data_IF_196829275583
#
_entry.id   IF_196829275583
#
_cell.length_a   1.000
_cell.length_b   1.000
_cell.length_c   1.000
_cell.angle_alpha   90.00
_cell.angle_beta   90.00
_cell.angle_gamma   90.00
#
_symmetry.space_group_name_H-M   'P 1'
#
loop_
_entity.id
_entity.type
_entity.pdbx_description
1 polymer ?
#
# COMPACT_ATOMS: atom_id res chain seq x y z
N UNK A 1 -2.26 -18.89 8.30
CA UNK A 1 -2.08 -19.52 7.26
C UNK A 1 -3.34 -19.59 6.77
N UNK A 2 -3.68 -19.38 5.23
CA UNK A 2 -5.54 -19.56 4.76
C UNK A 2 -4.76 -20.42 3.59
N UNK A 3 -5.48 -21.69 3.22
CA UNK A 3 -5.14 -22.12 2.24
C UNK A 3 -6.03 -23.14 1.26
N UNK A 4 -6.11 -22.73 0.22
CA UNK A 4 -7.00 -22.85 -0.87
C UNK A 4 -6.45 -24.19 -1.60
N UNK A 5 -7.34 -25.14 -1.63
CA UNK A 5 -6.79 -26.42 -2.29
C UNK A 5 -7.97 -27.13 -3.20
N UNK A 6 -7.46 -26.82 -4.81
CA UNK A 6 -8.06 -27.06 -5.82
C UNK A 6 -9.59 -26.42 -5.89
N UNK A 7 -10.13 -25.46 -5.29
CA UNK A 7 -11.23 -24.45 -4.79
C UNK A 7 -11.83 -23.98 -6.26
N UNK A 8 -13.21 -24.80 -6.31
CA UNK A 8 -14.04 -24.38 -7.64
C UNK A 8 -15.13 -23.75 -7.10
N UNK A 9 -15.93 -22.94 -7.61
CA UNK A 9 -17.32 -22.80 -7.71
C UNK A 9 -18.40 -22.32 -8.95
N UNK A 10 -19.38 -23.36 -8.88
CA UNK A 10 -20.06 -23.00 -10.09
C UNK A 10 -21.39 -23.11 -9.18
N UNK A 11 -22.21 -21.80 -10.15
CA UNK A 11 -23.76 -21.00 -9.60
C UNK A 11 -24.50 -22.03 -10.25
N UNK A 12 -25.43 -22.53 -9.46
CA UNK A 12 -26.71 -22.88 -10.08
C UNK A 12 -27.37 -22.72 -11.71
N UNK A 13 -27.15 -21.40 -12.43
CA UNK A 13 -27.20 -21.10 -13.75
C UNK A 13 -25.89 -21.55 -14.76
N UNK A 14 -24.98 -22.69 -14.26
CA UNK A 14 -23.53 -22.88 -14.60
C UNK A 14 -22.75 -21.70 -14.77
N UNK A 15 -23.20 -20.56 -14.15
CA UNK A 15 -21.44 -19.40 -14.02
C UNK A 15 -20.47 -20.23 -13.60
N UNK A 16 -18.97 -20.00 -13.62
CA UNK A 16 -17.95 -20.53 -13.43
C UNK A 16 -17.43 -19.38 -12.71
N UNK A 17 -17.90 -19.33 -11.54
CA UNK A 17 -17.26 -18.26 -10.54
C UNK A 17 -15.13 -17.99 -9.94
N UNK A 18 -15.27 -19.33 -9.50
CA UNK A 18 -13.82 -20.05 -9.45
C UNK A 18 -13.85 -20.93 -10.17
N UNK A 19 -12.45 -21.54 -10.63
CA UNK A 19 -11.74 -22.94 -10.98
C UNK A 19 -10.56 -23.00 -10.53
N UNK A 20 -11.08 -24.45 -9.97
CA UNK A 20 -9.57 -24.89 -9.33
C UNK A 20 -8.27 -24.49 -8.26
N UNK A 21 -9.15 -23.27 -7.66
CA UNK A 21 -8.30 -21.98 -6.91
C UNK A 21 -7.17 -22.86 -6.46
N UNK A 22 -5.88 -22.51 -6.29
CA UNK A 22 -4.61 -23.18 -5.35
C UNK A 22 -4.16 -22.37 -4.91
N UNK A 23 -3.80 -21.45 -3.94
CA UNK A 23 -3.37 -20.46 -3.40
C UNK A 23 -3.00 -20.91 -1.97
N UNK A 24 -2.02 -19.82 -1.24
CA UNK A 24 -1.87 -20.15 0.17
C UNK A 24 -1.94 -18.46 0.82
N UNK A 25 -2.58 -17.89 1.66
CA UNK A 25 -1.94 -16.47 2.49
C UNK A 25 -1.35 -17.19 3.38
N UNK A 26 -0.02 -16.66 3.52
CA UNK A 26 0.73 -16.69 4.92
C UNK A 26 0.22 -16.33 5.92
N UNK A 27 0.99 -17.06 7.14
CA UNK A 27 0.62 -16.24 8.65
C UNK A 27 1.81 -14.73 8.34
N UNK A 28 0.27 -13.69 9.50
CA UNK A 28 1.04 -12.67 9.35
C UNK A 28 1.24 -11.50 8.20
N UNK A 29 0.63 -12.28 7.03
CA UNK A 29 1.18 -11.00 5.77
C UNK A 29 -0.61 -10.91 5.15
N UNK A 30 -0.43 -9.87 3.87
CA UNK A 30 -1.58 -9.68 3.29
C UNK A 30 -1.10 -10.18 1.67
N UNK A 31 -2.10 -11.26 1.43
CA UNK A 31 -1.79 -11.46 0.50
C UNK A 31 -3.41 -10.90 -0.35
N UNK A 32 -2.96 -10.00 -1.67
CA UNK A 32 -3.82 -9.40 -2.09
C UNK A 32 -4.69 -10.22 -3.66
N UNK A 33 -5.90 -10.28 -3.46
CA UNK A 33 -6.39 -10.91 -4.64
C UNK A 33 -6.98 -9.94 -6.01
N UNK A 34 -6.29 -10.11 -7.08
CA UNK A 34 -6.41 -8.57 -8.12
C UNK A 34 -6.83 -9.57 -9.68
N UNK A 35 -8.02 -8.69 -10.52
CA UNK A 35 -8.10 -9.05 -11.34
C UNK A 35 -8.86 -8.58 -12.54
N UNK A 36 -9.85 -8.57 -13.61
CA UNK A 36 -10.79 -7.97 -13.94
C UNK A 36 -12.39 -7.87 -12.87
N UNK A 37 -13.05 -7.23 -13.72
CA UNK A 37 -14.24 -7.33 -13.24
C UNK A 37 -15.31 -8.85 -13.21
N UNK A 38 -15.85 -9.76 -12.30
CA UNK A 38 -16.33 -11.10 -12.55
C UNK A 38 -15.30 -11.84 -12.31
N UNK A 39 -13.72 -11.69 -11.86
CA UNK A 39 -12.89 -12.72 -11.94
C UNK A 39 -12.77 -13.30 -10.73
N UNK A 40 -14.16 -13.31 -9.98
CA UNK A 40 -14.78 -13.77 -8.78
C UNK A 40 -13.60 -14.00 -7.24
N UNK A 41 -13.17 -12.44 -7.55
CA UNK A 41 -12.22 -12.00 -6.40
C UNK A 41 -13.10 -12.03 -4.78
N UNK A 42 -13.93 -11.64 -5.32
CA UNK A 42 -14.86 -11.81 -3.58
C UNK A 42 -15.63 -12.56 -3.34
N UNK A 43 -15.70 -13.86 -4.70
CA UNK A 43 -16.23 -15.06 -4.17
C UNK A 43 -15.71 -16.00 -3.40
N UNK A 44 -14.21 -16.06 -3.92
CA UNK A 44 -13.23 -16.32 -3.25
C UNK A 44 -13.46 -16.52 -2.01
N UNK A 45 -12.78 -14.83 -1.79
CA UNK A 45 -12.92 -14.06 -0.19
C UNK A 45 -14.22 -14.63 0.70
N UNK A 46 -15.23 -14.72 -0.06
CA UNK A 46 -16.65 -15.02 0.44
C UNK A 46 -16.71 -16.92 1.09
N UNK A 47 -15.97 -17.10 0.33
CA UNK A 47 -15.92 -18.90 0.40
C UNK A 47 -14.57 -19.02 1.84
N UNK A 48 -14.30 -18.60 2.12
CA UNK A 48 -13.38 -18.32 3.19
C UNK A 48 -13.71 -18.39 4.66
N UNK A 49 -15.02 -17.51 4.58
CA UNK A 49 -15.72 -17.69 5.73
C UNK A 49 -16.68 -18.02 5.48
N UNK A 50 -17.61 -18.68 4.91
CA UNK A 50 -18.90 -19.67 4.66
C UNK A 50 -19.61 -18.85 4.49
N UNK A 51 -19.70 -17.53 3.79
CA UNK A 51 -20.64 -16.78 2.77
C UNK A 51 -21.36 -17.48 1.64
N UNK A 52 -20.61 -18.14 0.77
CA UNK A 52 -20.78 -18.80 -0.06
C UNK A 52 -19.79 -20.58 0.19
N UNK A 53 -20.65 -21.71 -0.32
CA UNK A 53 -19.92 -22.50 -0.08
C UNK A 53 -19.63 -23.08 -1.29
N UNK A 54 -17.90 -23.62 -1.54
CA UNK A 54 -17.28 -24.15 -2.57
C UNK A 54 -18.25 -25.38 -3.12
N UNK A 55 -18.04 -25.70 -4.66
CA UNK A 55 -19.02 -26.49 -5.31
C UNK A 55 -17.30 -27.56 -5.20
N UNK A 56 -16.56 -27.48 -5.29
CA UNK A 56 -15.27 -28.59 -5.17
C UNK A 56 -14.40 -27.93 -4.41
N UNK A 57 -13.16 -28.81 -3.88
CA UNK A 57 -12.16 -28.22 -3.02
C UNK A 57 -11.93 -28.04 -1.74
N UNK A 58 -11.20 -27.75 -0.83
CA UNK A 58 -10.80 -27.39 0.35
C UNK A 58 -10.41 -25.76 0.49
N UNK A 59 -10.61 -25.09 1.59
CA UNK A 59 -10.27 -24.26 1.98
C UNK A 59 -10.22 -24.44 3.83
N UNK A 60 -8.74 -24.35 4.03
CA UNK A 60 -8.59 -24.53 5.66
C UNK A 60 -8.00 -22.94 6.28
N UNK A 61 -8.08 -22.98 7.48
CA UNK A 61 -7.16 -22.09 8.53
C UNK A 61 -6.96 -22.66 9.76
N UNK A 62 -5.13 -22.52 8.85
CA UNK A 62 -4.33 -23.24 10.12
C UNK A 62 -4.94 -24.37 9.70
N UNK A 63 -4.43 -25.27 8.66
CA UNK A 63 -4.59 -26.74 8.61
C UNK A 63 -6.10 -27.20 8.77
N UNK A 64 -6.85 -26.30 9.73
CA UNK A 64 -8.47 -26.64 9.71
C UNK A 64 -9.59 -26.60 8.73
N UNK A 65 -9.91 -27.54 7.93
CA UNK A 65 -10.81 -27.46 6.52
C UNK A 65 -11.87 -26.62 7.26
N UNK A 66 -12.34 -25.74 6.62
CA UNK A 66 -13.23 -24.57 7.40
C UNK A 66 -14.90 -25.25 7.27
N UNK A 67 -15.04 -26.16 6.62
CA UNK A 67 -16.26 -27.46 6.39
C UNK A 67 -16.73 -28.12 7.83
N UNK A 68 -15.49 -28.43 8.13
CA UNK A 68 -15.55 -29.08 9.39
C UNK A 68 -15.83 -28.50 10.69
N UNK A 69 -15.66 -26.65 10.43
CA UNK A 69 -15.79 -26.41 11.91
C UNK A 69 -17.52 -25.41 11.65
N UNK A 70 -18.14 -25.63 13.09
CA UNK A 70 -19.43 -24.86 13.10
C UNK A 70 -19.08 -23.56 12.63
N UNK A 71 -20.29 -22.97 11.75
CA UNK A 71 -20.03 -21.32 11.02
C UNK A 71 -20.19 -20.41 11.83
N UNK A 72 -20.94 -20.37 13.18
CA UNK A 72 -20.53 -19.43 14.37
C UNK A 72 -19.42 -19.10 14.51
N UNK A 73 -18.00 -20.48 14.98
CA UNK A 73 -16.65 -20.30 15.27
C UNK A 73 -16.02 -20.44 14.25
N UNK A 74 -16.42 -20.47 13.15
CA UNK A 74 -15.28 -20.01 12.10
C UNK A 74 -15.52 -18.29 11.66
N UNK A 75 -16.59 -18.01 12.14
CA UNK A 75 -16.68 -16.43 11.65
C UNK A 75 -16.06 -15.49 12.90
N UNK A 76 -16.20 -16.05 14.28
CA UNK A 76 -15.44 -15.77 14.89
C UNK A 76 -14.16 -15.63 15.26
N UNK A 77 -13.62 -16.24 14.35
CA UNK A 77 -11.90 -16.37 14.29
C UNK A 77 -11.60 -15.17 13.20
N UNK A 78 -12.52 -14.25 12.31
CA UNK A 78 -12.22 -13.91 11.24
C UNK A 78 -13.16 -12.67 11.46
N UNK A 79 -12.03 -11.36 11.31
CA UNK A 79 -12.53 -10.31 10.68
C UNK A 79 -13.30 -9.65 9.71
N UNK A 80 -14.05 -9.43 9.76
CA UNK A 80 -14.35 -8.87 8.02
C UNK A 80 -14.74 -7.41 8.07
N UNK A 81 -13.93 -7.07 7.06
CA UNK A 81 -13.91 -5.66 6.57
C UNK A 81 -14.84 -5.67 5.33
N UNK A 82 -16.25 -4.69 5.23
CA UNK A 82 -16.82 -5.10 3.87
C UNK A 82 -16.69 -4.02 2.89
N UNK A 83 -17.08 -3.95 1.79
CA UNK A 83 -17.19 -2.70 0.67
C UNK A 83 -17.89 -1.37 1.99
N UNK A 84 -18.04 -0.33 1.31
CA UNK A 84 -18.55 0.60 1.88
C UNK A 84 -18.80 0.96 3.52
N UNK A 85 -17.31 -0.30 4.69
CA UNK A 85 -17.43 -0.33 5.68
C UNK A 85 -19.11 -0.87 6.70
N UNK A 86 -19.86 -0.84 5.95
CA UNK A 86 -21.19 -1.35 6.20
C UNK A 86 -21.08 -0.91 7.69
N UNK A 87 -21.32 -0.02 8.46
CA UNK A 87 -21.37 -0.04 10.01
C UNK A 87 -22.97 0.60 10.01
N UNK A 88 -23.15 -0.11 11.50
CA UNK A 88 -24.69 0.07 11.94
C UNK A 88 -25.20 1.89 11.79
N UNK A 89 -26.00 2.53 11.10
CA UNK A 89 -26.30 3.98 11.13
C UNK A 89 -26.81 4.13 12.48
N UNK A 90 -27.82 3.55 13.05
CA UNK A 90 -28.52 3.88 14.36
C UNK A 90 -27.42 3.62 15.58
N UNK A 91 -26.61 3.70 15.53
CA UNK A 91 -25.32 3.40 16.57
C UNK A 91 -23.76 4.11 16.59
N UNK A 92 -23.71 4.71 17.89
CA UNK A 92 -22.56 5.50 17.45
C UNK A 92 -21.14 4.94 17.10
N UNK A 93 -20.24 5.01 16.81
CA UNK A 93 -19.14 4.83 16.39
C UNK A 93 -18.46 4.24 17.41
N UNK A 94 -18.43 4.37 18.35
CA UNK A 94 -17.87 3.18 19.85
C UNK A 94 -18.90 1.98 19.78
N UNK A 95 -20.14 2.10 19.44
CA UNK A 95 -21.01 1.10 19.91
C UNK A 95 -21.33 0.20 18.79
N UNK A 96 -20.69 0.61 17.47
CA UNK A 96 -20.06 0.14 16.12
C UNK A 96 -19.26 -0.77 16.23
N UNK A 97 -18.20 -0.52 17.13
CA UNK A 97 -16.87 -1.34 17.08
C UNK A 97 -17.33 -1.75 18.30
N UNK A 98 -17.80 -1.99 19.12
CA UNK A 98 -17.87 -2.60 20.68
C UNK A 98 -19.04 -3.14 20.37
N UNK A 99 -20.01 -3.73 19.26
CA UNK A 99 -21.32 -4.69 18.92
C UNK A 99 -20.80 -6.15 19.05
N UNK A 100 -19.64 -6.58 18.30
CA UNK A 100 -19.49 -7.96 18.31
C UNK A 100 -19.06 -8.35 19.73
N UNK A 101 -18.11 -7.73 20.69
CA UNK A 101 -17.65 -7.96 21.97
C UNK A 101 -18.54 -8.28 22.85
N UNK A 102 -19.84 -7.25 22.92
CA UNK A 102 -20.91 -7.44 23.54
C UNK A 102 -21.87 -8.70 22.72
N UNK A 103 -22.27 -8.81 21.76
CA UNK A 103 -22.71 -10.10 21.28
C UNK A 103 -21.90 -11.39 22.13
N UNK A 104 -20.84 -11.63 22.02
CA UNK A 104 -20.22 -12.50 22.63
C UNK A 104 -20.20 -12.37 24.51
N UNK A 105 -21.01 -11.91 25.30
CA UNK A 105 -21.11 -11.69 26.03
C UNK A 105 -20.34 -10.64 27.38
N UNK A 106 -19.03 -9.49 26.17
CA UNK A 106 -18.37 -8.80 26.85
C UNK A 106 -19.68 -7.52 28.02
N UNK A 107 -18.96 -7.09 29.17
CA UNK A 107 -19.56 -6.03 29.89
C UNK A 107 -19.50 -4.75 28.89
N UNK A 108 -20.52 -3.94 29.25
CA UNK A 108 -20.62 -2.72 28.33
C UNK A 108 -19.34 -2.03 28.26
N UNK A 109 -18.85 -1.39 29.60
CA UNK A 109 -17.91 -0.49 30.38
C UNK A 109 -16.60 -1.38 29.61
N UNK A 110 -16.38 -1.97 29.54
CA UNK A 110 -15.20 -2.81 28.97
C UNK A 110 -15.00 -3.44 27.64
N UNK A 111 -15.89 -3.20 26.71
CA UNK A 111 -16.28 -3.25 25.40
C UNK A 111 -16.03 -2.22 25.16
N UNK A 112 -16.25 -0.67 25.33
CA UNK A 112 -16.54 0.33 25.44
C UNK A 112 -14.91 0.76 25.30
N UNK A 113 -14.11 0.68 26.38
CA UNK A 113 -12.72 1.12 26.97
C UNK A 113 -12.04 0.80 25.72
N UNK A 114 -12.22 -0.90 25.35
CA UNK A 114 -11.36 -1.94 24.36
C UNK A 114 -11.98 -0.95 22.69
N UNK A 115 -13.42 -0.53 22.52
CA UNK A 115 -13.20 -0.01 21.15
C UNK A 115 -12.81 1.00 21.02
N UNK A 116 -12.31 2.57 22.46
CA UNK A 116 -11.71 3.47 22.41
C UNK A 116 -10.57 3.31 21.63
N UNK A 117 -10.08 2.40 22.76
CA UNK A 117 -8.82 2.32 22.46
C UNK A 117 -8.28 1.67 20.65
N UNK A 118 -8.77 0.76 20.42
CA UNK A 118 -9.19 0.35 19.00
C UNK A 118 -9.38 1.73 18.00
N UNK A 119 -10.16 2.52 18.40
CA UNK A 119 -10.36 3.56 17.54
C UNK A 119 -9.15 4.54 17.47
N UNK A 120 -8.27 4.88 18.86
CA UNK A 120 -7.33 5.43 18.50
C UNK A 120 -6.09 4.88 17.37
N UNK A 121 -5.95 3.83 17.75
CA UNK A 121 -5.01 2.91 16.96
C UNK A 121 -5.12 2.90 15.64
N UNK A 122 -6.31 2.71 15.09
CA UNK A 122 -6.79 3.18 13.52
C UNK A 122 -7.00 4.84 13.01
N UNK A 123 -6.11 5.41 14.17
CA UNK A 123 -5.36 6.67 14.11
C UNK A 123 -7.00 7.94 13.40
N UNK A 124 -8.50 6.97 14.45
CA UNK A 124 -9.36 8.25 14.76
C UNK A 124 -9.81 9.05 16.24
N UNK A 125 -9.67 9.99 16.17
CA UNK A 125 -9.58 10.80 17.45
C UNK A 125 -10.94 10.52 18.31
N UNK A 126 -10.72 10.54 19.76
CA UNK A 126 -12.15 10.02 20.55
C UNK A 126 -12.75 10.79 20.32
N UNK A 127 -13.19 12.21 19.86
CA UNK A 127 -13.85 12.89 19.66
C UNK A 127 -14.98 12.53 18.75
N UNK A 128 -14.22 11.62 17.92
CA UNK A 128 -15.53 11.43 16.71
C UNK A 128 -16.50 9.80 17.54
N UNK A 129 -16.15 9.54 18.71
CA UNK A 129 -16.29 8.14 19.41
C UNK A 129 -18.22 7.87 19.31
N UNK A 130 -18.15 9.42 20.15
CA UNK A 130 -19.96 9.78 19.83
C UNK A 130 -20.88 10.02 18.63
N UNK A 131 -20.09 10.04 17.62
CA UNK A 131 -20.96 10.15 16.19
C UNK A 131 -21.77 8.94 15.78
N UNK A 132 -22.54 9.08 14.63
CA UNK A 132 -22.95 8.59 14.06
C UNK A 132 -22.40 7.93 12.46
N UNK A 133 -22.66 6.79 11.88
CA UNK A 133 -21.43 6.48 10.75
C UNK A 133 -21.95 7.89 9.48
N UNK A 134 -23.11 8.71 9.48
CA UNK A 134 -23.74 9.66 8.52
C UNK A 134 -22.62 11.17 8.85
N UNK A 135 -22.33 10.94 9.90
CA UNK A 135 -21.99 12.55 10.50
C UNK A 135 -20.36 12.30 10.30
N UNK A 136 -19.48 11.08 9.67
CA UNK A 136 -18.60 10.83 9.50
C UNK A 136 -17.76 10.75 7.16
N UNK A 137 -16.60 10.71 7.54
CA UNK A 137 -16.19 10.78 6.19
C UNK A 137 -15.90 9.51 5.58
N UNK A 138 -16.19 9.35 4.57
CA UNK A 138 -15.45 8.03 4.15
C UNK A 138 -14.33 7.08 4.27
N UNK A 139 -13.33 8.10 4.83
CA UNK A 139 -12.18 7.38 5.13
C UNK A 139 -12.58 6.76 6.49
N UNK A 140 -13.07 8.15 7.34
CA UNK A 140 -13.61 7.99 8.74
C UNK A 140 -14.11 6.60 9.04
N UNK A 141 -14.97 6.82 8.34
CA UNK A 141 -16.50 5.24 8.57
C UNK A 141 -15.44 4.32 7.85
N UNK A 142 -14.30 3.81 7.25
CA UNK A 142 -13.23 3.05 6.50
C UNK A 142 -12.84 2.45 8.11
N UNK A 143 -12.02 3.34 8.75
CA UNK A 143 -11.25 3.20 10.13
C UNK A 143 -12.52 2.47 11.13
N UNK A 144 -13.81 3.04 10.91
CA UNK A 144 -14.22 2.42 12.30
C UNK A 144 -14.75 0.94 11.69
N UNK A 145 -14.88 0.94 10.57
CA UNK A 145 -14.98 -0.53 9.77
C UNK A 145 -13.61 -1.72 10.44
N UNK A 146 -12.63 -1.16 9.92
CA UNK A 146 -11.39 -1.46 10.18
C UNK A 146 -11.45 -2.19 12.40
N UNK A 147 -11.48 -0.85 13.24
CA UNK A 147 -12.01 -1.31 14.01
C UNK A 147 -12.28 -2.32 14.90
N UNK A 148 -13.84 -1.90 14.00
CA UNK A 148 -14.75 -3.20 14.72
C UNK A 148 -14.90 -4.27 14.09
N UNK A 149 -13.63 -4.90 12.80
CA UNK A 149 -13.29 -6.16 12.30
C UNK A 149 -12.15 -6.57 13.56
N UNK A 150 -11.09 -5.42 14.04
CA UNK A 150 -10.34 -6.14 15.07
C UNK A 150 -10.92 -6.53 16.29
N UNK A 151 -12.24 -5.81 16.25
CA UNK A 151 -12.64 -5.82 17.91
C UNK A 151 -12.58 -6.99 19.13
N UNK A 152 -12.52 -8.23 18.03
CA UNK A 152 -12.22 -9.44 19.32
C UNK A 152 -11.12 -10.69 18.70
N UNK A 153 -9.87 -9.44 18.26
CA UNK A 153 -8.84 -9.72 17.85
C UNK A 153 -8.60 -11.16 17.26
N UNK A 154 -9.74 -10.86 16.01
CA UNK A 154 -9.41 -12.42 15.35
C UNK A 154 -7.81 -12.29 14.71
N UNK A 155 -7.65 -13.83 14.19
CA UNK A 155 -6.20 -14.03 13.33
C UNK A 155 -6.07 -13.70 12.20
N UNK A 156 -6.84 -13.54 11.77
CA UNK A 156 -7.71 -13.72 10.27
C UNK A 156 -8.38 -12.23 9.64
N UNK A 157 -8.11 -11.68 8.89
CA UNK A 157 -8.52 -10.36 8.68
C UNK A 157 -9.06 -10.45 6.88
N UNK A 158 -10.30 -10.48 6.71
CA UNK A 158 -11.08 -10.65 5.16
C UNK A 158 -11.31 -8.73 4.71
N UNK A 159 -10.96 -8.15 3.91
CA UNK A 159 -11.12 -6.60 3.51
C UNK A 159 -12.03 -7.19 1.77
N UNK A 160 -13.03 -6.94 1.44
CA UNK A 160 -13.82 -6.16 0.26
C UNK A 160 -12.98 -4.82 -0.14
N UNK A 161 -12.73 -4.58 -1.12
CA UNK A 161 -12.23 -3.27 -1.58
C UNK A 161 -12.38 -2.17 -0.37
N UNK A 162 -11.41 -2.40 0.50
CA UNK A 162 -11.21 -1.33 1.67
C UNK A 162 -10.95 -0.18 1.62
N UNK A 163 -10.61 0.61 0.42
CA UNK A 163 -10.42 1.98 0.38
C UNK A 163 -10.94 2.42 -1.13
N UNK A 164 -12.09 2.01 -1.75
CA UNK A 164 -12.66 2.08 -3.04
C UNK A 164 -13.72 3.49 -3.08
N UNK A 165 -14.11 3.39 -1.88
CA UNK A 165 -15.17 4.95 -1.57
C UNK A 165 -14.46 6.08 -1.08
N UNK A 166 -12.91 6.01 -0.68
CA UNK A 166 -12.20 6.75 -0.33
C UNK A 166 -11.66 7.61 -1.26
N UNK A 167 -11.30 9.07 -1.23
CA UNK A 167 -10.97 10.02 -1.78
C UNK A 167 -9.53 9.59 -2.01
N UNK A 168 -8.77 9.99 -3.55
CA UNK A 168 -7.41 9.53 -3.95
C UNK A 168 -6.54 9.80 -2.86
N UNK A 169 -6.62 11.10 -2.93
CA UNK A 169 -5.55 12.11 -1.57
C UNK A 169 -5.40 11.33 -0.66
N UNK A 170 -6.65 11.02 0.34
CA UNK A 170 -7.00 10.48 1.63
C UNK A 170 -6.19 8.99 1.49
N UNK A 171 -6.43 8.44 0.58
CA UNK A 171 -6.68 6.82 0.07
C UNK A 171 -5.29 6.46 0.46
N UNK A 172 -4.20 7.21 0.12
CA UNK A 172 -2.62 7.24 0.45
C UNK A 172 -2.45 7.47 1.78
N UNK A 173 -2.79 7.87 2.17
CA UNK A 173 -2.63 8.13 3.80
C UNK A 173 -3.32 7.10 4.75
N UNK A 174 -4.48 6.41 4.00
CA UNK A 174 -4.97 6.13 4.67
C UNK A 174 -4.41 4.12 4.78
N UNK A 175 -3.83 3.65 3.27
CA UNK A 175 -3.07 2.76 2.88
C UNK A 175 -1.35 2.90 4.01
N UNK A 176 -1.31 3.74 4.05
CA UNK A 176 0.32 4.04 4.61
C UNK A 176 0.10 3.91 6.63
N UNK A 177 -0.83 4.50 6.93
CA UNK A 177 -1.76 4.02 8.00
C UNK A 177 -2.13 2.17 8.86
N UNK A 178 -2.60 1.82 7.58
CA UNK A 178 -3.17 0.56 7.52
C UNK A 178 -1.95 -0.20 7.43
N UNK A 179 -0.82 -0.14 6.44
CA UNK A 179 0.39 -0.94 6.78
C UNK A 179 1.81 -0.94 8.27
N UNK A 180 1.55 0.62 8.80
CA UNK A 180 1.60 0.56 10.06
C UNK A 180 1.12 -0.18 10.95
N UNK A 181 -0.21 -0.09 10.78
CA UNK A 181 -1.15 -0.95 11.86
C UNK A 181 -0.94 -2.39 11.64
N UNK A 182 -0.88 -2.88 10.40
CA UNK A 182 -0.21 -4.47 10.16
C UNK A 182 0.74 -4.90 10.72
N UNK A 183 1.95 -3.97 10.79
CA UNK A 183 2.93 -4.18 11.18
C UNK A 183 2.93 -4.20 12.77
N UNK A 184 2.34 -3.59 13.55
CA UNK A 184 2.09 -4.08 14.71
C UNK A 184 1.65 -5.35 14.90
N UNK A 185 0.06 -5.41 14.39
CA UNK A 185 -1.05 -6.28 14.58
C UNK A 185 -0.42 -7.94 14.22
N UNK A 186 0.40 -7.94 12.83
CA UNK A 186 0.46 -8.82 12.12
C UNK A 186 -0.63 -10.26 12.09
N UNK A 187 -1.37 -9.28 11.43
CA UNK A 187 -2.57 -10.08 11.51
C UNK A 187 -2.13 -10.97 9.91
N UNK A 188 -2.79 -12.04 9.53
CA UNK A 188 -2.98 -12.89 8.29
C UNK A 188 -4.14 -12.23 7.34
N UNK A 189 -4.22 -11.44 6.79
CA UNK A 189 -5.41 -10.84 5.51
C UNK A 189 -5.12 -10.96 4.46
N UNK A 190 -6.19 -11.20 3.45
CA UNK A 190 -7.02 -11.31 2.59
C UNK A 190 -7.64 -10.62 2.30
N UNK A 191 -7.11 -9.45 0.79
CA UNK A 191 -7.61 -8.34 0.44
C UNK A 191 -7.64 -8.30 -1.04
N UNK A 192 -9.12 -8.32 -1.06
CA UNK A 192 -9.75 -7.62 -2.41
C UNK A 192 -9.58 -6.45 -2.98
N UNK A 193 -9.19 -6.28 -3.83
CA UNK A 193 -8.92 -5.06 -4.81
C UNK A 193 -9.34 -5.10 -6.16
N UNK A 194 -9.69 -4.24 -6.95
CA UNK A 194 -9.51 -3.96 -8.72
C UNK A 194 -8.54 -3.24 -9.06
N UNK A 195 -7.83 -2.48 -8.18
CA UNK A 195 -6.72 -1.58 -8.34
C UNK A 195 -5.30 -2.40 -8.21
N UNK A 196 -4.19 -2.32 -9.04
CA UNK A 196 -3.39 -2.88 -9.23
C UNK A 196 -2.14 -1.89 -8.26
N UNK A 197 -2.12 -0.95 -8.16
CA UNK A 197 -1.31 -0.01 -7.79
C UNK A 197 -1.68 -0.31 -5.88
N UNK A 198 -2.51 -0.18 -5.77
CA UNK A 198 -3.14 -0.52 -4.52
C UNK A 198 -2.55 -2.30 -3.57
N UNK A 199 -2.67 -3.29 -4.64
CA UNK A 199 -2.49 -4.76 -4.84
C UNK A 199 -0.78 -4.69 -4.46
N UNK A 200 0.01 -3.74 -5.51
CA UNK A 200 1.39 -4.16 -5.33
C UNK A 200 1.75 -3.25 -3.98
N UNK A 201 1.55 -1.99 -3.76
CA UNK A 201 1.56 -1.29 -2.31
C UNK A 201 1.32 -1.62 -0.69
N UNK A 202 -0.13 -2.75 -0.73
CA UNK A 202 -0.37 -2.88 0.52
C UNK A 202 0.59 -4.39 0.49
N UNK A 203 0.22 -5.40 -0.82
CA UNK A 203 0.40 -6.76 -0.69
C UNK A 203 1.77 -7.51 -0.25
N UNK A 204 1.89 -8.22 0.44
CA UNK A 204 3.18 -9.15 0.56
C UNK A 204 3.49 -9.80 -0.39
N UNK A 205 2.12 -10.78 -0.79
CA UNK A 205 1.70 -11.09 -1.68
C UNK A 205 0.78 -11.20 -2.74
N UNK A 206 0.57 -11.15 -4.37
CA UNK A 206 -0.48 -10.71 -5.29
C UNK A 206 -0.93 -11.72 -6.04
N UNK A 207 -2.02 -11.69 -5.76
CA UNK A 207 -2.78 -13.10 -6.39
C UNK A 207 -3.43 -12.80 -7.68
N UNK A 208 -2.95 -12.99 -9.10
CA UNK A 208 -3.56 -12.45 -10.14
C UNK A 208 -4.76 -13.07 -10.79
N UNK A 209 -6.07 -13.34 -10.84
CA UNK A 209 -7.10 -14.11 -11.38
C UNK A 209 -7.46 -13.36 -12.63
N UNK A 210 -7.78 -14.04 -13.52
CA UNK A 210 -8.29 -14.36 -14.74
C UNK A 210 -10.01 -14.61 -14.58
N UNK A 211 -10.48 -14.05 -15.30
CA UNK A 211 -12.24 -14.66 -15.57
C UNK A 211 -12.66 -15.66 -15.46
N UNK A 212 -13.37 -16.29 -14.72
CA UNK A 212 -13.36 -17.46 -14.43
C UNK A 212 -12.73 -18.05 -13.18
N UNK A 213 -12.03 -17.41 -12.25
CA UNK A 213 -11.34 -17.60 -11.00
C UNK A 213 -10.41 -18.39 -11.38
N UNK A 214 -9.80 -18.36 -12.13
CA UNK A 214 -8.39 -19.19 -12.24
C UNK A 214 -7.44 -18.25 -12.19
N UNK A 215 -6.38 -18.78 -10.85
CA UNK A 215 -4.87 -18.06 -11.00
C UNK A 215 -4.02 -18.27 -11.59
N UNK A 216 -4.05 -16.87 -12.46
CA UNK A 216 -3.23 -16.65 -13.65
C UNK A 216 -1.11 -16.22 -12.67
N UNK A 217 -1.30 -15.83 -11.81
CA UNK A 217 0.03 -15.85 -11.08
C UNK A 217 -0.06 -15.41 -9.52
N UNK A 218 0.81 -15.98 -8.89
CA UNK A 218 1.16 -15.82 -7.34
C UNK A 218 2.50 -15.42 -7.33
N UNK A 219 2.66 -13.95 -6.68
CA UNK A 219 3.98 -13.27 -6.91
C UNK A 219 4.21 -12.53 -5.93
N UNK A 220 5.68 -12.19 -5.29
CA UNK A 220 5.54 -10.89 -4.37
C UNK A 220 5.38 -9.76 -5.72
N UNK A 221 5.30 -8.37 -5.47
CA UNK A 221 4.68 -6.89 -6.34
C UNK A 221 5.66 -7.41 -7.40
N UNK A 222 7.53 -6.96 -6.36
CA UNK A 222 8.63 -6.94 -7.53
C UNK A 222 9.36 -8.05 -7.96
N UNK A 223 8.50 -9.38 -7.99
CA UNK A 223 8.17 -10.60 -8.78
C UNK A 223 7.63 -10.60 -9.82
N UNK A 224 6.23 -9.97 -9.56
CA UNK A 224 5.13 -9.72 -10.09
C UNK A 224 5.50 -8.76 -11.39
N UNK A 225 5.91 -7.70 -10.91
CA UNK A 225 6.42 -6.62 -12.09
C UNK A 225 7.74 -6.80 -13.07
N UNK A 226 8.77 -7.73 -12.49
CA UNK A 226 9.62 -7.74 -13.09
C UNK A 226 9.64 -9.22 -14.34
N UNK A 227 8.87 -10.35 -13.22
CA UNK A 227 8.52 -11.64 -14.31
C UNK A 227 6.94 -12.05 -14.43
N UNK A 228 6.36 -11.37 -15.15
CA UNK A 228 4.89 -11.63 -15.20
C UNK A 228 4.84 -12.88 -16.17
N UNK A 229 4.20 -14.23 -15.79
CA UNK A 229 3.82 -15.97 -16.39
C UNK A 229 3.67 -15.13 -18.12
N UNK A 230 3.17 -14.57 -18.23
CA UNK A 230 2.23 -14.50 -19.57
C UNK A 230 1.87 -12.94 -20.03
N UNK A 231 1.11 -13.15 -21.01
CA UNK A 231 1.10 -11.42 -21.45
C UNK A 231 -0.24 -11.17 -20.75
N UNK A 232 -1.40 -11.89 -20.89
CA UNK A 232 -2.19 -11.25 -19.32
C UNK A 232 -1.98 -10.78 -18.17
N UNK A 233 -1.10 -11.55 -17.83
CA UNK A 233 -0.22 -10.48 -16.56
C UNK A 233 0.05 -9.52 -16.95
N UNK A 234 1.58 -9.58 -18.10
CA UNK A 234 1.88 -8.60 -18.36
C UNK A 234 1.14 -6.64 -18.92
N UNK A 235 -0.21 -7.64 -19.34
CA UNK A 235 -1.01 -6.24 -19.55
C UNK A 235 -1.31 -5.81 -18.86
N UNK A 236 -2.50 -6.56 -17.57
CA UNK A 236 -2.67 -6.81 -16.33
C UNK A 236 -2.26 -5.05 -15.40
N UNK A 237 -0.78 -6.33 -15.66
CA UNK A 237 0.20 -5.08 -14.45
C UNK A 237 0.59 -3.56 -15.47
N UNK A 238 0.42 -3.68 -16.34
CA UNK A 238 0.62 -2.55 -17.35
C UNK A 238 1.71 -1.98 -17.46
N UNK A 239 2.05 -1.17 -18.89
CA UNK A 239 3.13 -0.62 -19.83
C UNK A 239 4.20 0.26 -18.37
N UNK A 240 3.55 0.86 -17.72
CA UNK A 240 3.99 1.50 -16.02
C UNK A 240 4.74 0.52 -15.30
N UNK A 241 4.83 -0.87 -15.50
CA UNK A 241 5.00 -1.93 -14.63
C UNK A 241 7.03 -1.28 -14.29
N UNK A 242 7.87 -1.29 -15.28
CA UNK A 242 9.39 -0.27 -15.22
C UNK A 242 9.54 0.54 -14.29
N UNK A 243 8.60 1.63 -14.63
CA UNK A 243 8.34 2.64 -13.45
C UNK A 243 7.86 2.28 -12.08
N UNK A 244 6.98 1.12 -11.78
CA UNK A 244 6.63 1.24 -10.92
C UNK A 244 7.42 -0.27 -10.00
N UNK A 245 8.38 -0.46 -11.09
CA UNK A 245 9.59 -1.75 -10.18
C UNK A 245 10.23 -1.14 -9.60
N UNK A 246 10.66 0.60 -9.78
CA UNK A 246 11.35 1.24 -8.84
C UNK A 246 10.98 1.69 -7.25
N UNK A 247 9.76 1.45 -7.38
CA UNK A 247 9.21 1.42 -5.92
C UNK A 247 9.90 0.06 -4.80
N UNK A 248 10.79 -0.56 -5.55
CA UNK A 248 11.03 -1.86 -4.78
C UNK A 248 12.45 -1.88 -4.78
N UNK A 249 13.20 -1.09 -5.25
CA UNK A 249 14.57 -0.55 -5.07
C UNK A 249 14.54 0.57 -4.48
N UNK A 250 15.55 0.56 -3.09
CA UNK A 250 15.95 1.51 -2.34
C UNK A 250 17.01 2.66 -2.76
N UNK A 251 17.25 3.38 -2.91
CA UNK A 251 18.30 4.24 -3.31
C UNK A 251 19.76 3.92 -2.53
N UNK A 252 20.63 3.35 -2.61
CA UNK A 252 21.87 2.68 -2.46
C UNK A 252 22.76 4.06 -2.11
N UNK A 253 23.65 4.10 -1.45
CA UNK A 253 24.69 4.85 -0.88
C UNK A 253 25.52 5.02 -1.63
N UNK A 254 25.51 4.92 -2.88
CA UNK A 254 26.63 4.72 -4.25
C UNK A 254 25.54 5.75 -5.09
N UNK A 255 24.46 6.30 -4.38
CA UNK A 255 23.64 7.75 -5.41
C UNK A 255 24.53 8.85 -5.27
N UNK A 256 25.28 9.53 -6.05
CA UNK A 256 26.09 10.31 -6.16
C UNK A 256 25.47 11.61 -5.86
N UNK A 257 25.53 12.29 -4.67
CA UNK A 257 24.85 13.94 -4.64
C UNK A 257 26.14 15.10 -4.78
N UNK A 258 25.23 15.48 -5.10
CA UNK A 258 26.30 17.04 -5.73
C UNK A 258 25.47 18.48 -4.61
N UNK A 259 26.81 18.98 -4.14
CA UNK A 259 26.46 20.06 -3.07
C UNK A 259 25.53 21.15 -3.86
N UNK A 260 24.41 21.53 -3.40
CA UNK A 260 23.27 22.27 -4.76
C UNK A 260 23.77 23.80 -3.73
N UNK A 261 24.26 24.93 -4.58
CA UNK A 261 24.73 26.19 -4.45
C UNK A 261 22.80 26.81 -3.77
N UNK A 262 22.42 27.13 -2.19
CA UNK A 262 21.08 27.16 -2.21
C UNK A 262 21.23 28.93 -1.53
N UNK A 263 19.74 29.29 -1.75
CA UNK A 263 19.79 30.66 -1.42
C UNK A 263 18.58 30.97 -0.29
N UNK A 264 18.38 31.61 0.59
CA UNK A 264 17.44 32.24 1.40
C UNK A 264 16.37 33.36 1.08
N UNK A 265 14.93 33.22 1.21
CA UNK A 265 13.91 34.43 1.45
C UNK A 265 14.82 35.65 1.86
N UNK A 266 14.80 36.77 1.71
CA UNK A 266 15.43 38.21 1.60
C UNK A 266 17.24 38.01 1.46
N UNK A 267 17.48 36.90 0.81
CA UNK A 267 18.95 37.09 0.42
C UNK A 267 19.34 37.53 -1.21
N UNK A 268 19.92 38.57 -1.02
CA UNK A 268 20.71 38.53 -2.60
C UNK A 268 21.09 37.49 -3.43
N UNK A 269 20.65 37.56 -4.48
CA UNK A 269 21.10 36.56 -5.87
C UNK A 269 22.64 36.70 -5.97
N UNK A 270 23.88 36.25 -5.25
CA UNK A 270 24.97 36.29 -5.55
C UNK A 270 25.14 35.64 -6.88
N UNK A 271 26.39 36.35 -7.45
CA UNK A 271 27.19 36.26 -8.86
C UNK A 271 27.78 34.44 -8.39
N UNK A 272 28.28 34.03 -7.55
CA UNK A 272 28.32 32.61 -7.50
C UNK A 272 27.68 31.78 -7.88
N UNK A 273 26.04 31.82 -7.45
CA UNK A 273 24.52 31.36 -7.60
C UNK A 273 24.70 31.42 -9.17
N UNK A 274 25.08 32.05 -9.87
CA UNK A 274 24.80 32.30 -11.57
C UNK A 274 25.17 31.08 -12.15
N UNK A 275 26.68 30.81 -11.65
CA UNK A 275 27.29 29.78 -11.96
C UNK A 275 26.40 28.01 -12.24
N UNK A 276 25.50 27.85 -11.46
CA UNK A 276 25.05 26.78 -11.25
C UNK A 276 23.72 26.85 -12.19
N UNK A 277 23.44 27.60 -13.24
CA UNK A 277 22.48 27.38 -14.06
C UNK A 277 21.44 28.28 -13.60
N UNK A 278 20.04 28.10 -14.39
CA UNK A 278 18.78 28.97 -14.55
C UNK A 278 18.45 29.20 -12.87
N UNK A 279 18.00 27.51 -12.41
CA UNK A 279 17.35 27.53 -11.37
C UNK A 279 18.14 27.34 -9.62
N UNK A 280 17.74 27.95 -8.90
CA UNK A 280 18.91 28.37 -7.34
C UNK A 280 17.61 27.72 -6.74
N UNK A 281 18.33 26.77 -5.64
CA UNK A 281 17.50 26.12 -4.54
C UNK A 281 17.02 27.29 -3.44
N UNK A 282 16.11 27.31 -3.21
CA UNK A 282 15.93 28.00 -1.95
C UNK A 282 15.65 27.10 -0.87
N UNK A 283 16.07 27.65 0.35
CA UNK A 283 15.85 27.23 1.52
C UNK A 283 15.64 27.63 3.00
N UNK A 284 14.87 26.98 4.12
CA UNK A 284 14.98 27.83 5.34
C UNK A 284 16.13 27.90 6.05
N UNK A 285 15.67 28.26 7.36
CA UNK A 285 16.55 29.10 8.14
C UNK A 285 16.58 27.45 9.22
N UNK A 286 16.39 26.19 8.54
CA UNK A 286 17.24 24.99 9.37
C UNK A 286 17.63 24.13 7.99
N UNK A 287 17.81 24.95 7.23
CA UNK A 287 18.45 23.91 5.84
C UNK A 287 17.07 23.16 4.64
N UNK A 288 15.99 23.24 4.96
CA UNK A 288 14.94 22.61 4.44
C UNK A 288 14.42 23.09 3.18
N UNK A 289 14.41 22.47 2.45
CA UNK A 289 14.15 22.86 0.67
C UNK A 289 12.69 23.33 0.90
N UNK A 290 12.62 24.86 0.62
CA UNK A 290 11.40 25.17 0.11
C UNK A 290 11.04 25.37 -1.38
N UNK A 291 11.61 25.00 -2.32
CA UNK A 291 11.43 25.41 -3.68
C UNK A 291 12.76 25.67 -4.05
N UNK A 292 12.15 26.28 -5.99
CA UNK A 292 13.03 27.09 -6.95
C UNK A 292 13.40 28.07 -7.00
N UNK A 293 14.00 29.22 -7.46
CA UNK A 293 14.13 30.22 -7.88
C UNK A 293 14.87 30.45 -9.27
N UNK A 294 13.32 31.02 -10.31
CA UNK A 294 14.30 31.46 -11.63
C UNK A 294 15.68 32.48 -11.54
N UNK A 295 16.57 32.28 -11.36
CA UNK A 295 17.98 33.27 -11.69
C UNK A 295 17.62 34.46 -12.33
N UNK A 296 16.72 34.13 -14.11
CA UNK A 296 17.05 35.18 -15.00
C UNK A 296 15.54 36.04 -14.48
N UNK A 297 14.82 35.64 -13.83
CA UNK A 297 12.53 36.47 -13.40
C UNK A 297 12.99 37.73 -12.70
N UNK A 298 14.01 37.26 -11.43
CA UNK A 298 14.25 37.97 -10.73
C UNK A 298 14.00 40.01 -10.78
N UNK A 299 12.59 40.16 -10.59
CA UNK A 299 12.86 41.62 -10.37
C UNK A 299 13.35 42.36 -9.70
N UNK A 300 14.37 41.67 -8.61
CA UNK A 300 15.07 42.86 -7.73
C UNK A 300 16.30 41.99 -7.09
N UNK A 301 17.05 42.76 -6.43
CA UNK A 301 18.20 42.27 -5.71
C UNK A 301 18.23 41.03 -4.87
N UNK A 302 16.81 41.09 -4.47
CA UNK A 302 16.56 39.72 -3.53
C UNK A 302 15.90 38.96 -3.55
N UNK A 303 15.73 38.14 -2.99
CA UNK A 303 14.43 36.60 -3.39
C UNK A 303 13.53 36.93 -2.11
N UNK A 304 12.37 36.88 -3.07
CA UNK A 304 10.97 37.00 -2.72
C UNK A 304 9.99 36.26 -2.40
N UNK A 305 9.55 35.42 -1.21
CA UNK A 305 8.27 34.25 -1.37
C UNK A 305 7.58 34.03 -2.74
N UNK A 306 7.09 35.64 -3.53
CA UNK A 306 6.45 35.03 -4.26
C UNK A 306 7.02 34.45 -5.57
N UNK A 307 8.65 34.55 -5.86
CA UNK A 307 9.73 34.26 -6.98
C UNK A 307 9.53 32.73 -6.37
N UNK A 308 9.41 32.18 -5.17
CA UNK A 308 9.71 30.31 -5.32
C UNK A 308 8.95 29.61 -6.03
N UNK A 309 9.61 28.93 -6.53
CA UNK A 309 8.29 27.87 -7.81
C UNK A 309 8.22 26.53 -6.72
N UNK A 310 7.10 26.71 -6.21
CA UNK A 310 6.87 25.24 -4.90
C UNK A 310 6.53 23.80 -6.19
N UNK A 311 6.69 23.78 -7.59
CA UNK A 311 7.12 23.01 -7.88
C UNK A 311 8.29 22.00 -7.86
N UNK A 312 8.27 20.67 -7.62
CA UNK A 312 9.09 19.48 -7.19
C UNK A 312 8.92 18.89 -5.87
N UNK A 313 9.34 18.05 -6.21
CA UNK A 313 9.10 17.62 -4.44
C UNK A 313 10.56 16.67 -4.05
N UNK A 314 10.81 16.64 -2.74
CA UNK A 314 12.18 16.39 -2.38
C UNK A 314 11.99 14.93 -1.69
N UNK A 315 13.21 13.72 -2.08
CA UNK A 315 13.14 12.29 -1.58
C UNK A 315 14.30 12.51 -0.09
N UNK A 316 13.91 11.36 0.63
CA UNK A 316 15.07 11.49 1.74
C UNK A 316 15.91 10.43 1.24
N UNK A 317 16.85 10.68 1.85
CA UNK A 317 17.70 9.40 1.98
C UNK A 317 17.87 8.56 1.98
N UNK A 318 17.72 7.42 1.07
CA UNK A 318 16.84 6.14 1.29
C UNK A 318 15.75 5.07 0.99
N UNK A 319 14.98 6.37 0.55
CA UNK A 319 13.86 6.29 -0.47
C UNK A 319 13.72 5.44 -1.57
N UNK A 320 12.25 5.06 -2.02
CA UNK A 320 13.16 4.38 -3.24
C UNK A 320 13.50 5.04 -4.11
N UNK A 321 14.02 4.54 -5.20
CA UNK A 321 14.64 4.99 -7.02
C UNK A 321 13.33 5.97 -7.52
N UNK A 322 12.04 5.30 -7.49
CA UNK A 322 10.67 6.02 -8.26
C UNK A 322 10.45 7.37 -7.22
N UNK A 323 10.76 7.18 -6.42
CA UNK A 323 10.43 9.23 -5.36
C UNK A 323 11.87 9.72 -5.91
N UNK A 324 12.86 9.57 -5.76
CA UNK A 324 13.75 10.18 -6.54
C UNK A 324 14.29 10.38 -7.95
N UNK A 325 13.15 9.52 -8.50
CA UNK A 325 13.34 9.66 -10.22
C UNK A 325 11.86 10.43 -10.38
N UNK A 326 11.01 10.80 -9.36
CA UNK A 326 9.62 11.70 -9.54
C UNK A 326 10.16 13.04 -8.94
N UNK A 327 11.11 12.98 -7.81
CA UNK A 327 11.84 14.12 -7.07
C UNK A 327 12.22 15.30 -8.46
N UNK A 328 13.39 14.63 -9.20
CA UNK A 328 13.83 15.10 -10.72
C UNK A 328 13.10 15.64 -11.53
N UNK A 329 11.98 14.52 -11.64
CA UNK A 329 10.95 14.59 -13.41
C UNK A 329 10.35 16.38 -12.37
N UNK A 330 9.93 15.83 -11.44
CA UNK A 330 8.64 17.18 -10.87
C UNK A 330 9.36 18.63 -10.84
N UNK A 331 10.98 18.88 -10.37
CA UNK A 331 11.89 19.65 -10.34
C UNK A 331 12.26 20.68 -11.27
N UNK A 332 12.00 22.00 -11.72
CA UNK A 332 12.17 22.87 -12.70
C UNK A 332 13.31 22.77 -12.86
N UNK A 333 14.70 22.31 -12.51
CA UNK A 333 15.96 22.09 -12.46
C UNK A 333 16.30 20.74 -12.87
N UNK A 334 15.28 19.58 -13.10
CA UNK A 334 15.69 19.02 -13.49
C UNK A 334 16.13 17.70 -12.68
N UNK A 335 16.48 18.22 -11.46
CA UNK A 335 17.27 17.61 -10.41
C UNK A 335 16.64 17.08 -9.13
N UNK A 336 17.12 15.97 -8.45
CA UNK A 336 16.01 15.81 -7.59
C UNK A 336 16.52 16.07 -6.20
N UNK A 337 15.72 16.94 -5.21
CA UNK A 337 16.65 17.45 -4.03
C UNK A 337 16.33 16.35 -2.77
N UNK A 338 17.52 15.85 -2.42
CA UNK A 338 17.74 14.26 -1.10
C UNK A 338 18.15 15.30 -0.15
N UNK A 339 16.81 14.99 0.75
CA UNK A 339 17.04 15.44 2.31
C UNK A 339 17.33 14.26 3.57
N UNK A 340 17.52 15.04 4.72
CA UNK A 340 17.70 13.84 5.45
C UNK A 340 16.73 13.63 6.74
N UNK A 341 16.63 12.31 7.65
CA UNK A 341 15.13 12.52 8.48
C UNK A 341 14.82 13.46 9.05
N UNK A 342 15.46 14.84 8.88
CA UNK A 342 15.20 15.84 9.76
C UNK A 342 14.39 17.06 8.54
N UNK A 343 14.39 16.63 7.49
CA UNK A 343 13.82 17.63 6.42
C UNK A 343 15.30 18.20 5.81
N UNK A 344 16.49 18.51 6.59
CA UNK A 344 17.23 19.11 5.90
C UNK A 344 17.70 18.66 4.69
N UNK A 345 18.35 19.35 3.14
CA UNK A 345 18.89 19.55 2.36
C UNK A 345 20.73 18.74 2.98
N UNK A 346 20.64 17.60 2.08
CA UNK A 346 21.94 17.34 1.91
C UNK A 346 22.82 17.03 0.72
N UNK A 347 21.71 16.85 -0.16
CA UNK A 347 22.52 17.56 -1.39
C UNK A 347 21.09 17.20 -2.46
N UNK A 348 21.96 17.49 -4.01
CA UNK A 348 21.20 16.98 -4.82
C UNK A 348 21.47 16.32 -6.27
N UNK A 349 20.76 15.20 -7.07
CA UNK A 349 20.90 14.30 -7.77
C UNK A 349 20.80 14.60 -9.14
N UNK A 350 21.47 14.52 -10.12
CA UNK A 350 20.85 14.66 -11.84
C UNK A 350 20.08 13.41 -11.97
N UNK A 351 19.03 13.73 -13.17
CA UNK A 351 18.80 12.47 -13.85
C UNK A 351 19.13 11.38 -14.43
N UNK A 352 20.71 11.55 -14.49
CA UNK A 352 21.81 11.04 -15.37
C UNK A 352 22.34 10.34 -13.98
N UNK A 353 22.58 10.38 -12.32
CA UNK A 353 22.74 9.55 -11.36
C UNK A 353 21.78 8.70 -10.89
N UNK A 354 20.66 9.30 -11.34
CA UNK A 354 19.51 8.09 -10.83
C UNK A 354 19.46 7.25 -11.88
N UNK A 355 19.23 7.43 -13.09
CA UNK A 355 19.39 6.14 -14.24
C UNK A 355 20.40 5.44 -13.95
N UNK A 356 21.57 5.66 -13.57
CA UNK A 356 22.88 4.72 -13.12
C UNK A 356 22.79 4.05 -12.23
N UNK A 357 21.95 4.69 -11.21
CA UNK A 357 21.38 3.81 -9.69
C UNK A 357 20.68 2.71 -10.44
N UNK A 358 19.64 3.18 -11.24
CA UNK A 358 18.41 1.92 -11.70
C UNK A 358 18.83 1.05 -12.45
N UNK A 359 20.28 1.30 -13.25
CA UNK A 359 21.03 0.45 -14.31
C UNK A 359 21.76 -0.43 -12.82
N UNK A 360 22.46 0.25 -11.53
CA UNK A 360 23.28 -1.09 -11.54
C UNK A 360 22.13 -1.78 -10.41
N UNK A 361 21.15 -1.07 -9.73
CA UNK A 361 20.11 -2.03 -8.93
C UNK A 361 19.61 -3.42 -9.99
N UNK A 362 19.45 -3.10 -11.66
CA UNK A 362 19.14 -4.30 -12.20
C UNK A 362 19.97 -5.20 -12.32
N UNK A 363 21.23 -4.40 -12.72
CA UNK A 363 22.59 -5.52 -12.89
C UNK A 363 22.55 -6.75 -11.70
N UNK A 364 22.45 -5.66 -10.00
CA UNK A 364 22.52 -6.74 -8.85
C UNK A 364 21.77 -7.54 -8.92
N UNK A 365 20.57 -7.50 -9.51
CA UNK A 365 19.64 -8.58 -9.49
C UNK A 365 20.09 -9.89 -10.56
N UNK A 366 20.22 -9.20 -11.52
CA UNK A 366 20.75 -10.31 -13.23
C UNK A 366 21.85 -11.29 -12.45
N UNK A 367 23.14 -10.70 -11.60
CA UNK A 367 24.16 -11.67 -11.01
C UNK A 367 23.59 -12.12 -10.03
N UNK A 368 22.49 -11.86 -9.23
CA UNK A 368 21.98 -12.97 -8.12
C UNK A 368 21.00 -14.27 -8.45
N UNK A 369 20.33 -13.92 -9.46
CA UNK A 369 19.89 -14.75 -10.19
C UNK A 369 20.58 -16.18 -10.84
N UNK A 370 21.81 -16.43 -11.55
CA UNK A 370 22.96 -17.00 -11.91
C UNK A 370 23.57 -17.87 -11.02
N UNK A 371 24.19 -17.22 -9.46
CA UNK A 371 24.46 -18.28 -8.60
C UNK A 371 23.52 -19.02 -7.28
N UNK A 372 22.02 -18.72 -7.70
CA UNK A 372 20.70 -19.71 -6.92
C UNK A 372 20.76 -20.54 -8.66
N UNK A 373 20.57 -20.50 -9.47
CA UNK A 373 20.94 -21.52 -10.75
C UNK A 373 21.80 -22.32 -10.00
N UNK A 374 22.88 -22.39 -10.49
CA UNK A 374 24.18 -23.01 -9.37
C UNK A 374 24.45 -24.21 -8.87
N UNK A 375 23.79 -23.71 -7.88
CA UNK A 375 23.32 -24.55 -6.38
C UNK A 375 22.25 -25.57 -6.65
N UNK A 376 21.34 -25.22 -7.44
CA UNK A 376 20.38 -25.93 -7.82
C UNK A 376 20.69 -27.13 -8.42
N UNK A 377 21.62 -27.19 -9.27
CA UNK A 377 22.20 -28.07 -9.95
C UNK A 377 22.88 -29.51 -8.86
N UNK A 378 23.21 -29.46 -8.36
CA UNK A 378 24.49 -30.49 -7.53
C UNK A 378 23.58 -31.13 -6.43
N UNK A 379 22.39 -31.80 -6.51
CA UNK A 379 22.18 -32.90 -5.94
C UNK A 379 21.26 -33.67 -6.32
N UNK A 380 20.88 -34.26 -7.32
CA UNK A 380 20.26 -35.29 -8.23
C UNK A 380 20.89 -36.89 -8.09
#
# INVERSE_FOLDING_TARGET
MITFDNVSKVYPDGTVAVHELTLTAPNGKITTLVGPSGCGKTTSMRMINRLIEPSSGTIALDGVDTQTLDRVTLRRRIGYVIQNAGLFPHRTVVDNVAALPRLLGGGKKETRAKAMELLERVGLDAKFAKRYPWQLSGGQQQRVGVARALATDPPFLLMDEPFSAVDPIVRNQLQDEFLRLQADISKTIVMVTHDIDEALKLGDQVAVLREGGTLAQLASPAELLAAPNDAFVADFVGSARGYRALGFHASDDRLTLTDEPTVTVGQPISPTHAGTGRWILVVDAKNAPMGWVDSTVIGGDHVQDKDVNLSGTSARRGDPLRELLNSALSSPSGRCVVTDESGALIGTATDHDIIDAIRRAKEARSGGGQEQRDRGVITA
#
